data_IF_367800208755
#
_entry.id   IF_367800208755
#
_cell.length_a   1.000
_cell.length_b   1.000
_cell.length_c   1.000
_cell.angle_alpha   90.00
_cell.angle_beta   90.00
_cell.angle_gamma   90.00
#
_symmetry.space_group_name_H-M   'P 1'
#
loop_
_entity.id
_entity.type
_entity.pdbx_description
1 polymer ?
#
# COMPACT_ATOMS: atom_id res chain seq x y z
N UNK A 1 -37.27 -21.14 -35.26
CA UNK A 1 -36.72 -21.47 -34.06
C UNK A 1 -36.12 -19.44 -33.53
N UNK A 2 -36.50 -18.85 -32.88
CA UNK A 2 -36.10 -18.02 -31.73
C UNK A 2 -35.01 -18.49 -31.51
N UNK A 3 -33.70 -17.58 -31.52
CA UNK A 3 -32.39 -17.80 -31.44
C UNK A 3 -32.55 -16.72 -30.06
N UNK A 4 -32.65 -17.28 -28.47
CA UNK A 4 -32.39 -16.62 -27.75
C UNK A 4 -31.15 -16.17 -27.33
N UNK A 5 -31.10 -14.74 -27.32
CA UNK A 5 -29.92 -14.00 -27.16
C UNK A 5 -29.60 -14.16 -25.98
N UNK A 6 -28.57 -14.92 -25.49
CA UNK A 6 -27.79 -14.63 -24.28
C UNK A 6 -27.54 -13.79 -23.94
N UNK A 7 -28.28 -12.58 -23.32
CA UNK A 7 -27.76 -11.05 -22.85
C UNK A 7 -26.42 -11.59 -21.75
N UNK A 8 -25.34 -10.95 -22.09
CA UNK A 8 -24.22 -11.11 -22.03
C UNK A 8 -24.51 -10.33 -19.98
N UNK A 9 -24.12 -10.71 -19.27
CA UNK A 9 -23.85 -10.31 -17.84
C UNK A 9 -22.97 -9.49 -18.60
N UNK A 10 -23.08 -8.22 -17.98
CA UNK A 10 -21.72 -7.60 -17.51
C UNK A 10 -21.32 -7.41 -15.97
N UNK A 11 -20.31 -8.34 -15.93
CA UNK A 11 -19.43 -8.09 -14.52
C UNK A 11 -19.31 -7.17 -14.22
N UNK A 12 -19.71 -6.65 -12.68
CA UNK A 12 -19.26 -5.51 -12.33
C UNK A 12 -18.16 -5.73 -11.43
N UNK A 13 -17.12 -5.15 -10.96
CA UNK A 13 -16.22 -4.95 -10.29
C UNK A 13 -16.73 -5.60 -8.96
N UNK A 14 -17.91 -5.19 -8.43
CA UNK A 14 -18.21 -6.63 -7.04
C UNK A 14 -18.62 -7.71 -7.71
N UNK A 15 -18.62 -8.10 -9.40
CA UNK A 15 -18.58 -9.57 -9.28
C UNK A 15 -17.10 -10.03 -9.23
N UNK A 16 -16.20 -9.40 -9.31
CA UNK A 16 -14.74 -9.83 -9.26
C UNK A 16 -13.72 -10.06 -7.69
N UNK A 17 -14.41 -8.37 -7.08
CA UNK A 17 -14.40 -8.10 -5.74
C UNK A 17 -15.38 -7.92 -4.97
N UNK A 18 -16.14 -9.25 -4.20
CA UNK A 18 -17.49 -9.46 -3.56
C UNK A 18 -16.83 -9.04 -2.17
N UNK A 19 -16.56 -7.37 -1.70
CA UNK A 19 -16.64 -7.15 -0.91
C UNK A 19 -18.11 -6.94 -0.34
N UNK A 20 -18.23 -6.95 0.87
CA UNK A 20 -19.33 -6.89 1.29
C UNK A 20 -19.28 -5.28 3.04
N UNK A 21 -18.08 -5.55 3.59
CA UNK A 21 -17.73 -4.95 4.52
C UNK A 21 -16.43 -5.06 5.56
N UNK A 22 -16.48 -3.92 5.79
CA UNK A 22 -14.92 -4.09 6.71
C UNK A 22 -15.76 -4.55 7.88
N UNK A 23 -15.02 -5.54 8.63
CA UNK A 23 -15.11 -6.30 10.02
C UNK A 23 -14.03 -5.72 11.01
N UNK A 24 -14.19 -4.68 12.13
CA UNK A 24 -13.30 -3.96 12.84
C UNK A 24 -12.78 -4.85 13.58
N UNK A 25 -13.58 -5.80 14.29
CA UNK A 25 -13.24 -7.17 15.55
C UNK A 25 -12.12 -8.18 14.28
N UNK A 26 -11.94 -8.19 13.65
CA UNK A 26 -11.44 -9.14 12.43
C UNK A 26 -9.91 -8.70 12.17
N UNK A 27 -9.95 -7.09 11.70
CA UNK A 27 -9.32 -6.15 11.29
C UNK A 27 -9.08 -6.31 9.34
N UNK A 28 -10.44 -7.54 8.71
CA UNK A 28 -10.29 -7.78 7.53
C UNK A 28 -11.51 -7.20 6.78
N UNK A 29 -11.74 -7.29 5.12
CA UNK A 29 -13.09 -7.16 4.56
C UNK A 29 -13.56 -9.04 5.00
N UNK A 30 -14.94 -8.43 5.05
CA UNK A 30 -16.34 -9.81 4.78
C UNK A 30 -16.62 -9.75 3.69
N UNK A 31 -16.57 -10.62 2.77
CA UNK A 31 -16.60 -11.10 1.46
C UNK A 31 -18.70 -11.48 1.44
N UNK A 32 -19.01 -11.84 0.25
CA UNK A 32 -20.45 -11.67 0.21
C UNK A 32 -20.41 -13.33 0.28
N UNK A 33 -19.51 -14.11 0.00
CA UNK A 33 -19.88 -15.62 0.90
C UNK A 33 -19.56 -16.10 2.15
N UNK A 34 -19.28 -15.32 3.11
CA UNK A 34 -18.97 -15.10 4.46
C UNK A 34 -17.63 -15.22 4.33
N UNK A 35 -16.18 -15.08 3.87
CA UNK A 35 -15.35 -15.14 3.61
C UNK A 35 -14.68 -14.10 3.80
N UNK A 36 -13.43 -13.82 4.46
CA UNK A 36 -12.57 -12.86 4.92
C UNK A 36 -11.60 -12.36 4.02
N UNK A 37 -11.22 -11.72 3.47
CA UNK A 37 -9.99 -11.08 2.89
C UNK A 37 -8.85 -10.28 3.41
N UNK A 38 -7.89 -10.39 3.38
CA UNK A 38 -6.91 -9.26 4.01
C UNK A 38 -5.87 -8.81 3.21
N UNK A 39 -5.10 -7.53 3.76
CA UNK A 39 -4.05 -7.12 2.72
C UNK A 39 -2.37 -6.95 3.14
N UNK A 40 -1.81 -7.40 2.90
CA UNK A 40 -0.32 -7.08 3.52
C UNK A 40 0.40 -5.95 2.33
N UNK A 41 1.42 -4.74 2.46
CA UNK A 41 2.05 -4.73 2.05
C UNK A 41 3.48 -5.26 1.57
N UNK A 42 3.52 -5.69 0.97
CA UNK A 42 5.18 -5.99 0.12
C UNK A 42 6.13 -5.06 0.25
N UNK A 43 7.24 -5.32 0.98
CA UNK A 43 8.18 -3.99 1.17
C UNK A 43 9.03 -4.79 -0.08
N UNK A 44 9.31 -3.65 -1.22
CA UNK A 44 10.36 -3.75 -3.04
C UNK A 44 11.97 -3.82 -1.98
N UNK A 45 12.80 -4.83 -3.12
CA UNK A 45 13.67 -4.64 -2.32
C UNK A 45 14.65 -4.69 -3.93
N UNK A 46 15.32 -3.79 -3.12
CA UNK A 46 16.77 -3.23 -4.35
C UNK A 46 17.68 -4.36 -5.08
N UNK A 47 17.31 -5.38 -5.75
CA UNK A 47 18.06 -6.53 -6.05
C UNK A 47 19.36 -6.41 -6.79
N UNK A 48 19.87 -5.42 -7.53
CA UNK A 48 21.26 -4.77 -7.36
C UNK A 48 21.93 -4.66 -7.07
N UNK A 49 21.64 -4.09 -5.29
CA UNK A 49 22.61 -3.44 -4.49
C UNK A 49 22.41 -5.00 -3.19
N UNK A 50 21.53 -5.80 -3.34
CA UNK A 50 21.70 -6.78 -2.14
C UNK A 50 22.84 -7.83 -2.44
N UNK A 51 23.61 -8.53 -1.56
CA UNK A 51 24.44 -9.07 -1.30
C UNK A 51 23.92 -10.85 -1.76
N UNK A 52 24.24 -11.71 -2.61
CA UNK A 52 24.43 -13.03 -2.99
C UNK A 52 23.43 -13.73 -2.30
N UNK A 53 24.20 -13.99 -1.37
CA UNK A 53 23.90 -14.74 -0.07
C UNK A 53 22.47 -14.41 0.50
N UNK A 54 22.61 -13.02 1.03
CA UNK A 54 21.13 -12.23 1.32
C UNK A 54 20.16 -12.53 0.15
N UNK A 55 20.24 -12.45 -0.72
CA UNK A 55 19.51 -12.52 -2.11
C UNK A 55 18.84 -14.19 -1.82
N UNK A 56 19.39 -15.14 -2.13
CA UNK A 56 19.22 -16.79 -1.67
C UNK A 56 18.81 -16.60 -0.48
N UNK A 57 18.70 -16.48 0.44
CA UNK A 57 18.06 -15.94 1.79
C UNK A 57 16.69 -15.54 1.89
N UNK A 58 16.54 -14.67 1.21
CA UNK A 58 15.21 -13.66 0.94
C UNK A 58 14.55 -14.73 0.06
N UNK A 59 14.75 -15.33 -1.04
CA UNK A 59 14.10 -16.13 -2.08
C UNK A 59 13.77 -17.23 -1.06
N UNK A 60 14.74 -18.32 -0.25
CA UNK A 60 14.25 -18.91 0.15
C UNK A 60 13.43 -18.69 1.56
N UNK A 61 13.39 -17.91 1.88
CA UNK A 61 12.13 -17.27 2.69
C UNK A 61 10.28 -17.17 1.94
N UNK A 62 10.78 -16.17 0.87
CA UNK A 62 9.81 -16.43 0.41
C UNK A 62 9.13 -18.04 -0.36
N UNK A 63 10.03 -18.40 -0.87
CA UNK A 63 9.10 -19.74 -1.30
C UNK A 63 8.56 -20.35 0.22
N UNK A 64 9.29 -20.63 1.33
CA UNK A 64 8.75 -20.64 2.56
C UNK A 64 7.47 -20.49 2.82
N UNK A 65 7.05 -18.83 2.49
CA UNK A 65 6.00 -18.43 2.48
C UNK A 65 4.83 -19.11 1.64
N UNK A 66 5.35 -19.20 0.97
CA UNK A 66 4.42 -19.76 -0.52
C UNK A 66 4.07 -21.48 -0.45
N UNK A 67 4.99 -22.15 0.33
CA UNK A 67 4.88 -23.57 0.35
C UNK A 67 3.81 -23.69 1.71
N UNK A 68 3.92 -22.70 2.56
CA UNK A 68 3.32 -23.20 4.30
C UNK A 68 2.49 -22.58 4.15
N UNK A 69 2.11 -21.40 3.57
CA UNK A 69 0.57 -20.87 3.77
C UNK A 69 -0.61 -21.83 3.08
N UNK A 70 -1.41 -22.29 3.62
CA UNK A 70 -2.51 -23.35 2.83
C UNK A 70 -3.70 -22.97 2.23
N UNK A 71 -3.41 -20.88 1.84
CA UNK A 71 -4.51 -20.65 1.68
C UNK A 71 -4.08 -19.89 -0.17
N UNK A 72 -5.53 -19.17 -0.71
CA UNK A 72 -5.05 -18.50 -1.80
C UNK A 72 -4.63 -17.15 -1.49
N UNK A 73 -3.35 -16.81 -2.24
CA UNK A 73 -2.35 -15.53 -2.45
C UNK A 73 -2.58 -14.89 -4.00
N UNK A 74 -2.78 -13.69 -3.30
CA UNK A 74 -2.83 -12.76 -5.33
C UNK A 74 -1.87 -11.88 -4.22
N UNK A 75 -1.15 -11.92 -5.87
CA UNK A 75 -0.04 -10.49 -5.34
C UNK A 75 -0.86 -9.21 -6.29
N UNK A 76 -0.40 -7.96 -5.88
CA UNK A 76 -0.97 -6.83 -6.42
C UNK A 76 -0.18 -5.80 -6.86
N UNK A 77 0.63 -5.26 -7.98
CA UNK A 77 0.95 -4.53 -8.45
C UNK A 77 0.81 -3.54 -8.14
N UNK A 78 0.10 -2.05 -8.18
CA UNK A 78 -0.62 -1.00 -8.13
C UNK A 78 0.46 0.33 -8.31
N UNK A 79 0.12 1.29 -9.18
CA UNK A 79 0.97 3.04 -9.12
C UNK A 79 -0.28 3.81 -8.32
N UNK A 80 0.33 4.55 -7.32
CA UNK A 80 -0.39 5.68 -6.80
C UNK A 80 0.65 6.96 -7.19
N UNK A 81 -0.17 7.64 -7.12
CA UNK A 81 0.31 9.36 -7.15
C UNK A 81 1.82 9.21 -5.73
N UNK A 82 2.44 10.01 -6.08
CA UNK A 82 3.35 10.39 -5.44
C UNK A 82 2.87 11.36 -4.47
N UNK A 83 3.03 11.32 -3.26
CA UNK A 83 2.74 12.58 -2.22
C UNK A 83 4.29 13.15 -1.53
N UNK A 84 4.48 14.34 -2.07
CA UNK A 84 5.51 15.10 -1.77
C UNK A 84 4.62 16.24 -0.77
N UNK A 85 3.66 16.08 -0.24
CA UNK A 85 3.10 17.36 0.90
C UNK A 85 4.28 17.39 1.95
N UNK A 86 4.25 16.29 2.59
CA UNK A 86 5.65 16.99 3.48
C UNK A 86 6.56 17.91 3.52
N UNK A 87 7.47 17.57 2.07
CA UNK A 87 8.26 17.99 1.75
C UNK A 87 8.23 19.56 1.47
N UNK A 88 7.05 19.56 0.47
CA UNK A 88 6.51 21.27 0.28
C UNK A 88 6.13 21.96 1.75
N UNK A 89 5.22 21.31 2.51
CA UNK A 89 5.42 21.61 3.90
C UNK A 89 6.82 22.41 4.55
N UNK A 90 7.59 21.66 4.62
CA UNK A 90 9.12 21.75 5.07
C UNK A 90 9.53 23.07 4.27
N UNK A 91 9.37 23.32 2.93
CA UNK A 91 9.92 23.89 1.99
C UNK A 91 9.29 25.37 2.35
N UNK A 92 7.55 25.42 2.48
CA UNK A 92 7.42 26.50 2.76
C UNK A 92 7.20 26.94 3.80
N UNK A 93 7.69 26.15 4.96
CA UNK A 93 7.84 26.78 6.38
C UNK A 93 9.52 27.40 6.02
N UNK A 94 10.09 27.03 5.42
CA UNK A 94 11.21 27.57 5.23
C UNK A 94 11.43 28.82 4.17
N UNK A 95 10.43 28.69 3.47
CA UNK A 95 10.21 30.02 2.88
C UNK A 95 9.77 31.40 3.56
N UNK A 96 8.80 30.77 4.63
CA UNK A 96 8.27 31.97 5.19
C UNK A 96 9.38 32.54 6.32
N UNK A 97 10.07 31.80 6.61
CA UNK A 97 11.28 32.21 7.84
C UNK A 97 12.11 33.05 7.03
N UNK A 98 12.75 32.59 5.95
CA UNK A 98 13.46 33.52 5.15
C UNK A 98 13.52 34.87 5.02
N UNK A 99 14.88 35.47 5.30
CA UNK A 99 14.64 37.14 5.17
C UNK A 99 15.08 37.98 3.52
N UNK A 100 15.88 37.02 3.29
CA UNK A 100 15.93 37.13 1.76
C UNK A 100 15.61 36.64 0.54
N UNK A 101 15.08 37.74 -0.43
CA UNK A 101 14.02 37.53 -1.12
C UNK A 101 14.79 36.03 -2.39
N UNK A 102 15.83 36.26 -3.12
CA UNK A 102 16.75 35.61 -3.46
C UNK A 102 16.84 33.69 -2.96
N UNK A 103 16.50 33.74 -1.69
CA UNK A 103 16.57 32.25 -1.45
C UNK A 103 14.71 31.91 -1.21
N UNK A 104 13.72 33.01 -0.79
CA UNK A 104 12.58 33.16 -1.47
C UNK A 104 12.14 32.35 -2.47
N UNK A 105 12.65 33.09 -3.73
CA UNK A 105 12.31 32.78 -4.75
C UNK A 105 12.91 31.50 -5.52
N UNK A 106 14.00 30.82 -4.75
CA UNK A 106 14.99 29.59 -4.73
C UNK A 106 13.52 28.55 -4.20
N UNK A 107 13.39 28.72 -2.84
CA UNK A 107 12.50 27.83 -2.18
C UNK A 107 11.39 27.42 -2.65
N UNK A 108 10.78 28.58 -3.46
CA UNK A 108 9.25 28.98 -4.72
C UNK A 108 9.55 28.21 -5.70
N UNK A 109 10.84 27.97 -6.15
CA UNK A 109 10.86 27.06 -7.46
C UNK A 109 10.90 25.86 -6.95
N UNK A 110 11.95 25.22 -5.96
CA UNK A 110 11.70 24.03 -5.43
C UNK A 110 10.44 23.35 -5.02
N UNK A 111 9.58 24.40 -5.00
CA UNK A 111 8.22 23.91 -4.47
C UNK A 111 7.37 23.70 -5.77
N UNK A 112 7.69 24.49 -6.81
CA UNK A 112 6.68 24.23 -7.56
C UNK A 112 7.70 22.92 -8.59
N UNK A 113 8.92 22.86 -8.71
CA UNK A 113 9.43 21.50 -9.24
C UNK A 113 9.02 20.44 -8.75
N UNK A 114 8.52 20.07 -7.48
CA UNK A 114 7.95 19.01 -6.14
C UNK A 114 6.00 19.05 -7.00
N UNK A 115 5.80 19.80 -6.90
CA UNK A 115 4.22 20.36 -7.37
C UNK A 115 4.04 19.59 -8.91
N UNK A 116 5.08 19.82 -9.89
CA UNK A 116 5.23 18.87 -11.05
C UNK A 116 5.62 17.36 -11.34
N UNK A 117 6.50 17.33 -10.36
CA UNK A 117 6.76 15.84 -10.45
C UNK A 117 5.57 14.95 -9.53
N UNK A 118 4.99 15.29 -8.90
CA UNK A 118 3.48 14.43 -7.74
C UNK A 118 2.78 14.12 -9.06
N UNK A 119 2.68 15.41 -10.08
CA UNK A 119 2.00 15.42 -11.30
C UNK A 119 2.26 13.97 -12.06
N UNK A 120 2.95 13.93 -12.52
CA UNK A 120 4.41 13.34 -13.42
C UNK A 120 4.55 12.12 -12.99
N UNK A 121 4.37 11.94 -11.36
CA UNK A 121 5.55 10.49 -11.07
C UNK A 121 4.61 9.73 -10.30
N UNK A 122 4.64 8.45 -10.22
CA UNK A 122 3.72 7.90 -9.85
C UNK A 122 4.53 6.69 -9.19
N UNK A 123 3.86 6.13 -7.68
CA UNK A 123 5.20 5.37 -6.82
C UNK A 123 4.64 4.01 -7.24
N UNK A 124 5.07 2.66 -7.72
CA UNK A 124 4.61 1.37 -7.67
C UNK A 124 4.68 0.81 -6.10
N UNK A 125 3.31 0.18 -5.75
CA UNK A 125 3.51 -0.13 -4.81
C UNK A 125 2.92 -1.67 -4.69
N UNK A 126 3.26 -2.69 -3.65
CA UNK A 126 3.24 -4.12 -3.95
C UNK A 126 2.42 -4.65 -2.62
N UNK A 127 1.17 -5.71 -2.57
CA UNK A 127 0.39 -5.89 -1.98
C UNK A 127 0.09 -7.12 -2.28
N UNK A 128 0.27 -8.01 -0.64
CA UNK A 128 -0.41 -9.59 -1.02
C UNK A 128 -1.15 -9.35 -0.73
N UNK A 129 -2.91 -10.00 -1.31
CA UNK A 129 -3.81 -10.54 -0.61
C UNK A 129 -3.91 -12.05 -0.25
N UNK A 130 -4.66 -12.60 0.50
CA UNK A 130 -5.05 -13.64 1.16
C UNK A 130 -6.36 -13.48 1.80
N UNK A 131 -7.07 -14.79 1.84
CA UNK A 131 -8.14 -15.23 2.65
C UNK A 131 -8.30 -15.83 3.52
N UNK A 132 -9.17 -15.78 4.80
CA UNK A 132 -9.66 -17.27 5.47
C UNK A 132 -11.24 -17.23 4.61
N UNK A 133 -11.78 -18.95 5.64
CA UNK A 133 -13.03 -18.96 5.13
C UNK A 133 -13.93 -18.33 6.20
N UNK A 134 -13.14 -18.33 7.72
CA UNK A 134 -13.60 -17.76 8.61
C UNK A 134 -12.57 -16.99 9.32
N UNK A 135 -12.29 -16.24 10.55
CA UNK A 135 -11.58 -15.06 11.37
C UNK A 135 -10.36 -15.75 11.80
N UNK A 136 -10.75 -17.22 12.28
CA UNK A 136 -9.60 -18.06 12.83
C UNK A 136 -8.78 -18.14 12.03
N UNK A 137 -9.22 -18.94 10.66
CA UNK A 137 -8.95 -19.38 9.88
C UNK A 137 -7.63 -18.02 8.85
N UNK A 138 -8.35 -17.33 9.03
CA UNK A 138 -7.88 -15.64 8.60
C UNK A 138 -6.51 -15.41 9.55
N UNK A 139 -7.15 -15.23 10.62
CA UNK A 139 -5.76 -14.92 11.76
C UNK A 139 -4.48 -16.09 11.59
N UNK A 140 -4.79 -17.28 11.38
CA UNK A 140 -3.56 -18.22 11.17
C UNK A 140 -2.67 -18.42 10.26
N UNK A 141 -3.77 -17.66 8.96
CA UNK A 141 -2.51 -17.45 7.83
C UNK A 141 -2.35 -16.36 8.24
N UNK A 142 -3.14 -15.64 8.67
CA UNK A 142 -1.79 -14.15 8.89
C UNK A 142 -0.66 -14.61 9.78
N UNK A 143 -0.57 -14.81 11.00
CA UNK A 143 0.29 -15.38 11.56
C UNK A 143 1.73 -16.33 10.87
N UNK A 144 1.02 -17.43 9.88
CA UNK A 144 2.10 -18.29 8.97
C UNK A 144 2.71 -17.22 8.11
N UNK A 145 2.31 -16.22 7.63
CA UNK A 145 2.52 -15.51 6.65
C UNK A 145 3.79 -14.19 7.29
N UNK A 146 3.46 -13.53 8.40
CA UNK A 146 4.21 -12.93 9.14
C UNK A 146 5.47 -13.65 9.58
N UNK A 147 5.26 -15.09 10.43
CA UNK A 147 6.23 -15.66 10.89
C UNK A 147 7.50 -15.65 10.03
N UNK A 148 7.26 -16.19 8.46
CA UNK A 148 7.70 -16.75 7.39
C UNK A 148 8.52 -15.61 6.99
N UNK A 149 7.65 -14.46 6.66
CA UNK A 149 7.92 -13.29 6.06
C UNK A 149 8.51 -12.32 7.05
N UNK A 150 8.65 -12.49 8.16
CA UNK A 150 9.42 -11.39 8.96
C UNK A 150 11.02 -11.86 9.52
N UNK A 151 11.66 -13.32 9.15
CA UNK A 151 12.51 -13.80 9.20
C UNK A 151 14.00 -13.24 7.88
N UNK A 152 14.44 -12.47 8.77
CA UNK A 152 15.93 -12.08 7.59
C UNK A 152 16.20 -10.03 8.25
N UNK A 153 16.91 -9.52 7.16
CA UNK A 153 17.40 -8.04 7.52
C UNK A 153 16.24 -7.79 8.16
N UNK A 154 15.76 -7.69 6.78
CA UNK A 154 14.06 -6.66 6.88
C UNK A 154 13.22 -7.63 6.35
N UNK A 155 11.54 -7.72 6.92
CA UNK A 155 10.68 -8.11 6.45
C UNK A 155 10.78 -7.85 5.41
N UNK A 156 9.61 -8.93 4.76
CA UNK A 156 9.11 -9.20 3.48
C UNK A 156 7.81 -8.44 3.03
N UNK A 157 7.07 -8.12 4.23
CA UNK A 157 5.65 -7.50 4.44
C UNK A 157 5.24 -7.03 5.71
N UNK A 158 4.68 -5.90 5.25
CA UNK A 158 4.17 -4.96 6.10
C UNK A 158 2.74 -5.00 6.85
N UNK A 159 2.34 -4.53 7.52
CA UNK A 159 1.11 -4.33 8.00
C UNK A 159 0.31 -3.02 7.47
N UNK A 160 -0.61 -2.79 6.81
CA UNK A 160 -1.52 -1.62 6.46
C UNK A 160 -2.18 -1.27 7.23
N UNK A 161 -2.77 -0.25 7.45
CA UNK A 161 -3.96 0.35 8.38
C UNK A 161 -5.25 0.13 7.55
N UNK A 162 -6.62 0.10 8.38
CA UNK A 162 -7.67 -0.27 7.58
C UNK A 162 -8.10 1.01 6.67
N UNK A 163 -7.34 2.41 6.56
CA UNK A 163 -7.82 3.45 5.46
C UNK A 163 -7.10 3.29 4.33
N UNK A 164 -5.91 2.70 4.56
CA UNK A 164 -4.95 2.28 3.18
C UNK A 164 -5.13 0.88 2.54
N UNK A 165 -5.80 -0.36 3.71
CA UNK A 165 -6.55 -1.29 3.09
C UNK A 165 -7.64 -0.78 2.17
N UNK A 166 -8.67 -0.44 2.47
CA UNK A 166 -9.95 0.54 1.97
C UNK A 166 -9.06 1.47 0.88
N UNK A 167 -8.43 2.31 0.09
CA UNK A 167 -7.67 3.05 -0.76
C UNK A 167 -6.99 1.75 -2.06
N UNK A 168 -6.96 0.59 -1.30
CA UNK A 168 -6.15 -0.70 -1.95
C UNK A 168 -7.29 -1.21 -2.68
N UNK A 169 -7.99 -1.51 -1.95
CA UNK A 169 -9.77 -2.05 -2.90
C UNK A 169 -10.33 -0.92 -3.54
N UNK A 170 -10.16 0.54 -2.98
CA UNK A 170 -10.99 1.15 -4.19
C UNK A 170 -10.22 1.22 -5.69
N UNK A 171 -9.07 1.31 -5.37
CA UNK A 171 -8.12 1.25 -6.92
C UNK A 171 -8.47 0.17 -8.05
N UNK A 172 -8.41 -0.75 -7.16
CA UNK A 172 -9.22 -1.98 -7.84
C UNK A 172 -10.31 -1.99 -8.66
N UNK A 173 -11.27 -1.44 -7.73
CA UNK A 173 -12.55 -1.51 -8.23
C UNK A 173 -12.36 -0.30 -9.05
N UNK A 174 -11.26 0.56 -9.33
CA UNK A 174 -11.49 2.18 -10.21
C UNK A 174 -10.11 1.91 -10.77
N UNK A 175 -9.64 1.25 -11.56
CA UNK A 175 -7.91 1.20 -11.55
C UNK A 175 -7.78 2.72 -12.31
N UNK A 176 -8.70 3.32 -12.76
CA UNK A 176 -8.40 4.64 -13.20
C UNK A 176 -8.79 6.11 -12.69
N UNK A 177 -9.22 5.41 -11.53
CA UNK A 177 -8.72 6.74 -10.96
C UNK A 177 -7.62 7.25 -9.63
N UNK A 178 -7.44 8.41 -9.89
CA UNK A 178 -6.23 8.84 -9.05
C UNK A 178 -6.61 8.66 -7.57
N UNK A 179 -6.10 8.29 -6.77
CA UNK A 179 -6.32 7.81 -5.68
C UNK A 179 -4.95 7.80 -4.87
N UNK A 180 -5.24 8.75 -3.84
CA UNK A 180 -3.45 9.48 -2.89
C UNK A 180 -4.11 8.05 -1.58
N UNK A 181 -2.74 7.68 -1.82
CA UNK A 181 -2.97 6.60 -0.52
C UNK A 181 -2.51 6.98 1.08
N UNK A 182 -1.54 7.95 0.44
CA UNK A 182 -1.54 8.89 2.12
C UNK A 182 -2.27 9.75 2.42
N UNK A 183 -3.00 10.05 3.34
CA UNK A 183 -3.89 11.20 3.11
C UNK A 183 -3.31 12.20 3.69
N UNK A 184 -3.83 13.73 4.07
CA UNK A 184 -2.52 14.81 4.31
C UNK A 184 -2.78 14.51 5.76
N UNK A 185 -1.44 14.86 6.80
CA UNK A 185 -1.84 14.92 7.80
C UNK A 185 -1.64 14.05 9.20
N UNK A 186 -1.65 12.10 8.24
CA UNK A 186 -1.98 11.37 9.51
C UNK A 186 -0.65 10.72 9.58
N UNK A 187 0.39 10.93 8.97
CA UNK A 187 2.09 10.80 9.69
C UNK A 187 2.53 10.74 11.41
N UNK A 188 1.97 10.14 11.72
CA UNK A 188 2.18 10.33 13.55
C UNK A 188 3.70 9.86 13.86
N UNK A 189 4.64 9.63 12.85
CA UNK A 189 5.80 9.39 12.56
C UNK A 189 6.80 10.78 12.23
N UNK A 190 6.24 11.85 12.20
CA UNK A 190 7.21 13.13 11.94
C UNK A 190 8.15 13.36 13.61
N UNK A 191 9.62 13.04 13.21
CA UNK A 191 10.37 12.89 14.08
C UNK A 191 10.11 14.81 14.86
N UNK A 192 9.72 14.58 16.37
CA UNK A 192 9.53 15.93 17.27
C UNK A 192 10.55 17.07 16.78
N UNK A 193 10.42 17.84 16.26
CA UNK A 193 11.55 19.14 16.33
C UNK A 193 11.36 19.32 17.30
N UNK A 194 12.92 19.52 17.97
CA UNK A 194 12.79 19.54 19.51
C UNK A 194 12.82 21.38 19.26
N UNK A 195 12.08 21.70 19.68
CA UNK A 195 12.21 23.53 19.88
C UNK A 195 13.60 23.08 20.74
N UNK A 196 14.55 23.72 19.93
CA UNK A 196 15.61 24.72 21.30
C UNK A 196 15.25 25.72 21.35
N UNK A 197 15.22 25.91 23.03
CA UNK A 197 14.50 27.14 23.78
C UNK A 197 16.44 27.31 23.98
N UNK A 198 16.37 28.64 23.37
CA UNK A 198 17.55 29.75 23.86
C UNK A 198 17.27 30.70 24.10
#
# INVERSE_FOLDING_TARGET
MKKKEKNAVIKTCLDILPVRSWEPSVGAFLLADSSYLDLLRLVPRDLQNIAEDELELEIYQFTKVLKTVGCDLKFLSMRFPLSLERQKAVLLHHARQAGDETRIRWLERQIRELQVAETNISSQHFYLAYWGKDADTLRKNHDMIRKYAATGYQPLVEEIDARQKAKVLEKLANMNTIIDIYPDGDDDSAPGFMEEEG
#
